data_IF_309956772085
#
_entry.id   IF_309956772085
#
_cell.length_a   1.000
_cell.length_b   1.000
_cell.length_c   1.000
_cell.angle_alpha   90.00
_cell.angle_beta   90.00
_cell.angle_gamma   90.00
#
_symmetry.space_group_name_H-M   'P 1'
#
loop_
_entity.id
_entity.type
_entity.pdbx_description
1 polymer ?
#
# COMPACT_ATOMS: atom_id res chain seq x y z
N UNK A 1 -3.27 6.27 30.55
CA UNK A 1 -4.04 5.07 29.22
C UNK A 1 -4.28 5.84 28.10
N UNK A 2 -3.29 5.71 27.60
CA UNK A 2 -3.66 6.06 25.86
C UNK A 2 -4.79 5.87 25.51
N UNK A 3 -5.60 7.26 24.41
CA UNK A 3 -6.76 7.61 24.04
C UNK A 3 -6.47 6.48 22.68
N UNK A 4 -7.96 6.03 22.36
CA UNK A 4 -8.03 5.30 20.80
C UNK A 4 -7.59 6.31 20.00
N UNK A 5 -7.27 7.72 20.01
CA UNK A 5 -6.92 8.46 18.76
C UNK A 5 -5.12 8.84 18.54
N UNK A 6 -5.11 7.75 19.42
CA UNK A 6 -3.38 8.13 19.62
C UNK A 6 -2.51 7.24 18.98
N UNK A 7 -3.10 6.11 19.24
CA UNK A 7 -2.60 4.43 18.26
C UNK A 7 -3.38 4.51 16.97
N UNK A 8 -4.15 5.03 16.69
CA UNK A 8 -5.10 4.68 15.72
C UNK A 8 -4.39 5.28 14.44
N UNK A 9 -4.19 4.43 13.49
CA UNK A 9 -3.37 4.38 12.18
C UNK A 9 -1.80 4.75 12.41
N UNK A 10 -1.50 4.86 13.86
CA UNK A 10 0.08 5.33 14.02
C UNK A 10 1.28 3.87 12.87
N UNK A 11 0.62 2.79 12.47
CA UNK A 11 1.33 1.70 11.54
C UNK A 11 0.69 2.07 10.26
N UNK A 12 0.23 2.80 9.59
CA UNK A 12 -0.24 3.10 8.56
C UNK A 12 0.32 4.11 7.25
N UNK A 13 0.89 3.47 6.06
CA UNK A 13 1.32 4.65 5.58
C UNK A 13 0.42 5.09 4.73
N UNK A 14 -0.27 6.20 5.47
CA UNK A 14 -1.38 7.41 5.13
C UNK A 14 -1.01 8.38 4.23
N UNK A 15 -1.94 9.02 3.65
CA UNK A 15 -1.33 10.39 3.06
C UNK A 15 -0.74 11.58 3.63
N UNK A 16 -0.92 11.62 5.06
CA UNK A 16 -0.32 12.65 5.34
C UNK A 16 1.24 12.31 5.55
N UNK A 17 1.81 10.70 5.64
CA UNK A 17 2.75 9.89 5.72
C UNK A 17 3.48 10.00 4.65
N UNK A 18 2.50 9.51 3.31
CA UNK A 18 3.22 9.98 1.75
C UNK A 18 3.53 11.17 1.58
N UNK A 19 3.25 12.49 1.67
CA UNK A 19 3.81 13.49 1.79
C UNK A 19 4.21 14.24 2.27
N UNK A 20 5.03 13.66 3.41
CA UNK A 20 6.06 14.01 4.30
C UNK A 20 7.36 13.67 3.59
N UNK A 21 7.44 11.88 3.21
CA UNK A 21 8.12 10.74 2.34
C UNK A 21 8.18 11.17 0.87
N UNK A 22 7.22 11.59 0.09
CA UNK A 22 7.22 11.64 -1.56
C UNK A 22 7.46 13.16 -1.75
N UNK A 23 8.34 13.28 -2.89
CA UNK A 23 8.23 14.56 -3.47
C UNK A 23 6.71 15.00 -4.27
N UNK A 24 6.42 16.30 -3.88
CA UNK A 24 5.18 16.40 -3.82
C UNK A 24 4.65 16.16 -5.68
N UNK A 25 5.65 16.30 -6.67
CA UNK A 25 5.53 15.67 -7.88
C UNK A 25 4.67 14.01 -8.15
N UNK A 26 4.95 13.21 -7.28
CA UNK A 26 5.14 11.93 -7.31
C UNK A 26 3.99 11.47 -6.14
N UNK A 27 3.49 12.15 -4.91
CA UNK A 27 2.69 12.26 -4.07
C UNK A 27 1.39 12.53 -5.24
N UNK A 28 1.33 13.73 -5.46
CA UNK A 28 0.55 14.19 -6.66
C UNK A 28 0.20 13.01 -8.10
N UNK A 29 0.95 11.98 -8.70
CA UNK A 29 0.69 11.33 -9.62
C UNK A 29 0.10 9.70 -8.85
N UNK A 30 0.55 9.72 -7.62
CA UNK A 30 0.44 8.45 -6.78
C UNK A 30 -1.15 8.90 -6.38
N UNK A 31 -1.62 10.08 -6.08
CA UNK A 31 -2.95 10.40 -5.34
C UNK A 31 -4.14 10.40 -6.45
N UNK A 32 -3.66 10.85 -7.29
CA UNK A 32 -4.68 10.94 -8.68
C UNK A 32 -4.64 9.44 -9.32
N UNK A 33 -3.64 8.53 -9.26
CA UNK A 33 -3.74 7.12 -9.73
C UNK A 33 -4.53 6.28 -8.72
N UNK A 34 -4.65 6.74 -7.38
CA UNK A 34 -5.40 6.11 -6.30
C UNK A 34 -7.35 6.53 -6.71
N UNK A 35 -7.98 8.11 -6.63
CA UNK A 35 -8.81 8.56 -7.53
C UNK A 35 -9.27 8.66 -8.37
N UNK A 36 -8.33 7.92 -9.42
CA UNK A 36 -8.98 8.12 -10.74
C UNK A 36 -9.29 6.42 -11.09
N UNK A 37 -8.97 5.72 -10.21
CA UNK A 37 -8.60 4.30 -10.38
C UNK A 37 -7.79 3.99 -12.01
N UNK A 38 -6.69 4.69 -11.97
CA UNK A 38 -6.08 4.62 -13.11
C UNK A 38 -4.74 3.72 -12.60
N UNK A 39 -3.75 2.92 -13.90
CA UNK A 39 -2.98 2.38 -13.64
C UNK A 39 -1.68 2.90 -12.96
N UNK A 40 -0.91 2.46 -12.01
CA UNK A 40 -0.01 3.36 -11.38
C UNK A 40 1.35 3.31 -12.39
N UNK A 41 2.06 4.57 -12.77
CA UNK A 41 3.11 5.05 -13.80
C UNK A 41 4.38 4.34 -12.97
N UNK A 42 4.71 3.26 -13.95
CA UNK A 42 6.26 2.85 -13.34
C UNK A 42 6.59 3.69 -13.26
N UNK A 43 7.29 4.76 -14.04
CA UNK A 43 8.77 5.56 -13.67
C UNK A 43 8.23 6.14 -12.34
N UNK A 44 7.17 6.31 -11.35
CA UNK A 44 7.01 6.20 -10.35
C UNK A 44 7.27 5.41 -9.24
N UNK A 45 6.98 4.18 -9.71
CA UNK A 45 6.66 3.12 -8.41
C UNK A 45 7.79 2.66 -7.88
N UNK A 46 9.52 2.90 -8.58
CA UNK A 46 10.20 2.79 -7.78
C UNK A 46 10.86 3.99 -6.56
N UNK A 47 10.51 4.70 -6.96
CA UNK A 47 10.21 5.70 -5.49
C UNK A 47 9.76 5.67 -4.98
N UNK A 48 8.14 5.04 -4.67
CA UNK A 48 7.08 4.92 -3.77
C UNK A 48 7.41 3.58 -3.22
N UNK A 49 8.15 2.41 -4.11
CA UNK A 49 8.53 1.32 -3.31
C UNK A 49 9.59 1.82 -2.10
N UNK A 50 10.29 2.52 -2.55
CA UNK A 50 11.57 2.71 -1.67
C UNK A 50 11.11 3.34 -0.32
N UNK A 51 10.29 4.72 -0.61
CA UNK A 51 9.80 5.42 0.52
C UNK A 51 9.21 4.90 1.21
N UNK A 52 8.00 3.80 0.78
CA UNK A 52 7.48 3.05 1.25
C UNK A 52 8.76 1.54 2.69
N UNK A 53 9.58 1.15 1.68
CA UNK A 53 10.18 0.46 2.60
C UNK A 53 11.19 1.33 3.60
N UNK A 54 11.25 2.63 3.16
CA UNK A 54 12.34 3.05 4.35
C UNK A 54 11.52 3.83 5.50
N UNK A 55 9.93 4.33 4.98
CA UNK A 55 9.08 4.09 6.46
C UNK A 55 8.55 3.29 6.91
N UNK A 56 8.31 2.02 6.39
CA UNK A 56 8.12 0.53 7.18
C UNK A 56 9.58 0.33 7.76
N UNK A 57 10.97 0.51 7.79
CA UNK A 57 12.31 0.02 8.33
C UNK A 57 11.92 0.69 9.70
N UNK A 58 11.79 2.55 9.62
CA UNK A 58 11.96 3.01 10.58
C UNK A 58 10.67 2.69 11.40
N UNK A 59 9.71 2.08 11.44
CA UNK A 59 8.57 1.12 12.40
C UNK A 59 8.97 -0.04 12.72
N UNK A 60 10.00 -0.32 12.42
CA UNK A 60 10.77 -1.51 12.98
C UNK A 60 10.03 -2.92 11.85
N UNK A 61 9.86 -2.67 10.63
CA UNK A 61 9.65 -3.60 9.98
C UNK A 61 10.23 -4.34 9.39
N UNK A 62 10.83 -6.32 9.36
CA UNK A 62 11.48 -6.31 9.11
C UNK A 62 11.45 -7.65 7.77
N UNK A 63 10.23 -7.74 7.33
CA UNK A 63 9.26 -8.39 6.60
C UNK A 63 8.50 -7.42 5.56
N UNK A 64 8.35 -7.98 4.05
CA UNK A 64 6.81 -7.40 3.57
C UNK A 64 6.60 -8.69 2.92
N UNK A 65 4.83 -8.32 3.00
CA UNK A 65 3.96 -9.07 2.19
C UNK A 65 3.38 -8.87 1.23
N UNK A 66 3.08 -9.04 0.44
CA UNK A 66 1.78 -8.81 -0.65
C UNK A 66 0.21 -9.36 0.03
N UNK A 67 0.23 -8.87 0.81
CA UNK A 67 -1.34 -9.05 0.61
C UNK A 67 -2.64 -9.27 0.42
N UNK A 68 -2.93 -10.42 -0.01
CA UNK A 68 -4.58 -10.19 -0.59
C UNK A 68 -5.12 -11.43 -0.35
N UNK A 69 -6.73 -11.27 -0.51
CA UNK A 69 -8.09 -11.74 -0.66
C UNK A 69 -7.63 -13.29 -1.55
N UNK A 70 -7.33 -14.10 -1.29
CA UNK A 70 -7.45 -15.20 -2.72
C UNK A 70 -8.70 -15.84 -2.82
N UNK A 71 -9.19 -15.20 -3.99
CA UNK A 71 -10.67 -15.81 -4.13
C UNK A 71 -10.77 -17.40 -4.56
N UNK A 72 -11.15 -18.39 -3.31
CA UNK A 72 -11.17 -19.77 -4.02
C UNK A 72 -12.33 -19.85 -4.63
N UNK A 73 -12.21 -20.26 -6.16
CA UNK A 73 -12.81 -20.96 -6.95
C UNK A 73 -13.44 -22.18 -6.76
N UNK A 74 -14.76 -22.65 -6.17
CA UNK A 74 -14.74 -23.95 -5.25
C UNK A 74 -14.55 -24.58 -7.49
N UNK A 75 -13.55 -25.55 -7.39
CA UNK A 75 -13.55 -26.58 -8.28
C UNK A 75 -15.21 -27.25 -8.61
N UNK A 76 -16.26 -26.96 -9.52
CA UNK A 76 -16.71 -27.65 -10.28
C UNK A 76 -16.16 -28.80 -10.67
N UNK A 77 -16.12 -30.02 -10.00
CA UNK A 77 -16.33 -31.44 -10.29
C UNK A 77 -17.23 -31.37 -11.68
N UNK A 78 -16.71 -31.06 -12.99
CA UNK A 78 -17.08 -31.71 -13.93
C UNK A 78 -17.20 -33.23 -14.49
N UNK A 79 -18.09 -34.38 -13.82
CA UNK A 79 -18.14 -35.77 -14.28
C UNK A 79 -17.99 -35.89 -15.69
N UNK A 80 -16.33 -36.21 -16.10
CA UNK A 80 -16.21 -36.32 -17.72
C UNK A 80 -16.58 -37.76 -17.69
N UNK A 81 -17.50 -37.94 -18.62
CA UNK A 81 -18.31 -39.89 -19.03
C UNK A 81 -18.14 -40.78 -18.43
#
# INVERSE_FOLDING_TARGET
>A
MRSIHDYYAELVFTKKVMEQKLSKNIYKKLIAAIENLEPLDQSIAGEVAHAMKEWALENGATHFTHWFQPQREKSRHRPET
#
